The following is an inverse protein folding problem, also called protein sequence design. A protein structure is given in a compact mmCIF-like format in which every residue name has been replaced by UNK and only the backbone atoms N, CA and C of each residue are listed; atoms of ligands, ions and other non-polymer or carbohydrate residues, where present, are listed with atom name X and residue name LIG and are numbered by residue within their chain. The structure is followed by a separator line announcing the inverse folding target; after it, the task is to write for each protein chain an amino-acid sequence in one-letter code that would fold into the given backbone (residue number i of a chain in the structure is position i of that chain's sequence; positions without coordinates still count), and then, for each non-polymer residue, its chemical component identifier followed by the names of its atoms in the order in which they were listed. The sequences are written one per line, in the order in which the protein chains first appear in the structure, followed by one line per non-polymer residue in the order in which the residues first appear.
data_IF_028426697917
#
_entry.id   IF_028426697917
#
_cell.length_a   1.000
_cell.length_b   1.000
_cell.length_c   1.000
_cell.angle_alpha   90.00
_cell.angle_beta   90.00
_cell.angle_gamma   90.00
#
_symmetry.space_group_name_H-M   'P 1'
#
loop_
_entity.id
_entity.type
_entity.pdbx_description
1 polymer ?
#
# COMPACT_ATOMS: atom_id res chain seq x y z
N UNK A 1 -11.64 -6.86 -23.26
CA UNK A 1 -11.12 -8.23 -22.70
C UNK A 1 -9.98 -8.13 -23.11
N UNK A 2 -9.34 -7.11 -23.78
CA UNK A 2 -7.98 -7.13 -24.70
C UNK A 2 -7.46 -5.63 -23.45
N UNK A 3 -7.70 -4.84 -23.05
CA UNK A 3 -6.65 -3.82 -22.21
C UNK A 3 -6.23 -4.14 -20.58
N UNK A 4 -6.82 -5.57 -20.28
CA UNK A 4 -6.48 -5.91 -18.73
C UNK A 4 -5.19 -6.79 -19.43
N UNK A 5 -5.50 -7.14 -20.22
CA UNK A 5 -4.19 -8.09 -20.96
C UNK A 5 -3.10 -7.35 -21.64
N UNK A 6 -3.18 -5.95 -22.10
CA UNK A 6 -1.94 -5.48 -22.48
C UNK A 6 -1.51 -4.30 -20.99
N UNK A 7 -2.05 -4.31 -20.07
CA UNK A 7 -1.85 -3.86 -18.63
C UNK A 7 -1.24 -4.52 -17.75
N UNK A 8 -1.41 -6.03 -17.73
CA UNK A 8 -0.34 -7.40 -17.48
C UNK A 8 1.13 -7.63 -18.05
N UNK A 9 0.72 -7.33 -19.40
CA UNK A 9 1.52 -7.55 -20.00
C UNK A 9 3.08 -6.98 -19.83
N UNK A 10 2.77 -5.55 -19.11
CA UNK A 10 4.15 -5.08 -18.90
C UNK A 10 3.76 -4.96 -17.11
N UNK A 11 4.84 -5.97 -16.60
CA UNK A 11 5.11 -6.59 -15.21
C UNK A 11 5.31 -5.41 -14.51
N UNK A 12 6.26 -3.59 -15.11
CA UNK A 12 6.28 -2.79 -14.05
C UNK A 12 5.04 -2.23 -13.76
N UNK A 13 4.33 -1.97 -14.80
CA UNK A 13 3.02 -1.20 -15.04
C UNK A 13 2.09 -1.66 -14.14
N UNK A 14 1.85 -3.40 -13.81
CA UNK A 14 1.03 -4.40 -12.92
C UNK A 14 1.47 -3.64 -11.62
N UNK A 15 2.64 -3.29 -11.25
CA UNK A 15 3.21 -3.97 -9.73
C UNK A 15 3.13 -2.19 -9.66
N UNK A 16 3.07 -1.41 -10.13
CA UNK A 16 2.89 0.10 -10.05
C UNK A 16 1.49 0.46 -9.91
N UNK A 17 0.72 -0.18 -10.51
CA UNK A 17 -1.19 -0.01 -9.82
C UNK A 17 -1.05 -0.96 -8.64
N UNK A 18 -0.59 -1.97 -8.74
CA UNK A 18 -0.76 -2.71 -7.86
C UNK A 18 -0.38 -2.37 -6.06
N UNK A 19 0.78 -1.38 -6.13
CA UNK A 19 1.35 -0.36 -4.87
C UNK A 19 0.61 0.64 -4.74
N UNK A 20 -0.54 1.33 -5.52
CA UNK A 20 -1.10 2.36 -4.98
C UNK A 20 -2.69 1.33 -4.51
N UNK A 21 -3.17 0.45 -5.20
CA UNK A 21 -4.16 -0.30 -4.19
C UNK A 21 -3.94 -0.67 -3.10
N UNK A 22 -2.63 -1.10 -2.92
CA UNK A 22 -2.33 -1.61 -1.89
C UNK A 22 -2.20 -0.01 -0.55
N UNK A 23 -1.47 0.75 -1.31
CA UNK A 23 -1.72 2.15 -0.26
C UNK A 23 -2.45 2.68 0.37
N UNK A 24 -3.57 2.53 -0.48
CA UNK A 24 -4.93 3.23 -0.05
C UNK A 24 -5.60 2.02 0.85
N UNK A 25 -5.60 0.16 0.24
CA UNK A 25 -6.30 -0.25 1.71
C UNK A 25 -5.59 -0.25 2.62
N UNK A 26 -4.19 -0.09 2.71
CA UNK A 26 -3.44 -0.16 4.25
C UNK A 26 -3.59 1.46 5.10
N UNK A 27 -3.63 2.55 3.83
CA UNK A 27 -3.99 3.75 4.52
C UNK A 27 -5.31 3.46 5.19
N UNK A 28 -6.54 2.89 5.25
CA UNK A 28 -7.64 3.20 5.89
C UNK A 28 -7.61 1.48 6.77
N UNK A 29 -6.96 0.68 6.84
CA UNK A 29 -6.92 0.02 8.13
C UNK A 29 -5.92 0.55 8.46
N UNK A 30 -4.54 0.84 8.77
CA UNK A 30 -3.48 1.67 9.52
C UNK A 30 -4.41 2.30 10.11
N UNK A 31 -5.12 3.55 9.34
CA UNK A 31 -5.58 4.25 10.06
C UNK A 31 -6.74 4.39 10.79
N UNK A 32 -7.71 3.73 10.80
CA UNK A 32 -8.11 2.87 11.95
C UNK A 32 -7.36 2.42 13.33
N UNK A 33 -6.56 1.47 12.59
CA UNK A 33 -5.31 0.55 13.91
C UNK A 33 -5.29 1.73 14.56
N UNK A 34 -4.08 2.51 14.28
CA UNK A 34 -3.17 3.33 14.76
C UNK A 34 -4.33 4.15 15.39
N UNK A 35 -5.38 5.05 14.88
CA UNK A 35 -6.52 6.33 16.16
C UNK A 35 -7.19 5.37 17.03
N UNK A 36 -7.48 3.98 17.18
CA UNK A 36 -7.87 3.24 18.04
C UNK A 36 -6.91 2.87 18.93
N UNK A 37 -5.66 1.95 18.84
CA UNK A 37 -4.79 2.37 19.65
C UNK A 37 -4.42 2.75 19.96
N UNK A 38 -3.42 4.10 19.54
CA UNK A 38 -2.55 4.99 19.86
C UNK A 38 -3.57 6.27 20.52
N UNK A 39 -4.63 6.04 21.27
CA UNK A 39 -5.34 6.73 21.84
C UNK A 39 -4.82 8.80 22.48
N UNK A 40 -3.82 8.17 22.94
CA UNK A 40 -2.93 9.22 23.95
C UNK A 40 -1.78 9.80 23.29
N UNK A 41 -1.68 9.75 22.10
CA UNK A 41 -0.79 10.35 21.32
C UNK A 41 -1.19 11.40 20.27
N UNK A 42 -0.45 12.34 19.99
CA UNK A 42 -0.40 13.07 19.19
C UNK A 42 -1.42 13.23 18.05
N UNK A 43 -2.09 13.71 17.72
CA UNK A 43 -2.58 14.15 16.07
C UNK A 43 -2.09 13.68 15.17
N UNK A 44 -0.97 14.55 14.99
CA UNK A 44 0.77 14.38 14.15
C UNK A 44 1.43 12.83 14.17
N UNK A 45 1.12 12.42 14.78
CA UNK A 45 2.19 11.00 15.41
C UNK A 45 1.39 10.32 14.27
N UNK A 46 0.18 10.40 15.03
CA UNK A 46 -0.91 9.12 14.33
C UNK A 46 -0.73 9.20 12.57
N UNK A 47 -1.03 10.59 12.45
CA UNK A 47 -0.68 10.87 10.71
C UNK A 47 0.39 10.45 10.31
N UNK A 48 1.35 10.81 11.11
CA UNK A 48 2.79 10.03 10.51
C UNK A 48 3.03 8.66 10.55
N UNK A 49 2.71 7.38 11.46
CA UNK A 49 2.47 6.41 11.88
C UNK A 49 1.87 5.77 10.91
N UNK A 50 0.77 5.78 10.91
CA UNK A 50 -0.38 5.64 9.77
C UNK A 50 0.47 5.43 7.83
N UNK A 51 1.03 6.80 7.75
CA UNK A 51 1.46 7.45 6.79
C UNK A 51 2.71 6.19 6.85
N UNK A 52 3.96 6.00 7.37
CA UNK A 52 5.05 5.22 7.22
C UNK A 52 4.13 3.73 7.05
N UNK A 53 3.52 3.52 8.29
CA UNK A 53 2.90 1.64 8.09
C UNK A 53 2.58 1.89 6.55
N UNK A 54 1.73 2.45 6.15
CA UNK A 54 1.14 2.44 4.86
C UNK A 54 2.03 2.20 3.78
N UNK A 55 2.90 3.03 3.61
CA UNK A 55 4.03 3.31 2.12
C UNK A 55 4.74 2.03 2.59
N UNK A 56 5.18 1.86 3.77
CA UNK A 56 6.59 0.58 4.39
C UNK A 56 5.71 -1.28 3.27
N UNK A 57 4.95 -0.91 4.60
CA UNK A 57 3.64 -2.41 4.40
C UNK A 57 3.31 -2.56 2.47
N UNK A 58 3.10 -1.17 1.56
CA UNK A 58 2.40 -1.62 0.50
C UNK A 58 3.68 -1.71 -0.59
N UNK A 59 5.19 -0.91 -0.13
CA UNK A 59 6.30 -1.04 -0.97
C UNK A 59 6.84 -2.58 -0.66
N UNK A 60 7.49 -3.33 0.60
CA UNK A 60 7.28 -4.63 0.93
C UNK A 60 6.10 -5.50 -0.22
N UNK A 61 4.93 -5.36 -0.08
CA UNK A 61 4.17 -5.81 -1.16
C UNK A 61 4.46 -6.03 -2.44
N UNK A 62 4.99 -4.91 -2.81
CA UNK A 62 4.84 -4.68 -4.01
C UNK A 62 6.26 -5.67 -4.47
N UNK A 63 6.87 -5.22 -3.62
CA UNK A 63 8.40 -5.88 -4.03
C UNK A 63 9.14 -7.35 -4.13
N UNK A 64 8.10 -7.70 -3.22
CA UNK A 64 7.64 -9.39 -3.24
C UNK A 64 6.82 -9.70 -4.51
N UNK A 65 5.59 -9.02 -4.88
CA UNK A 65 4.98 -9.62 -6.24
C UNK A 65 6.01 -8.74 -7.10
N UNK A 66 6.84 -7.80 -7.39
CA UNK A 66 8.01 -8.01 -8.01
C UNK A 66 8.85 -9.26 -7.99
N UNK A 67 9.52 -9.63 -7.27
CA UNK A 67 10.42 -10.64 -7.15
C UNK A 67 9.63 -12.15 -7.47
N UNK A 68 8.15 -12.62 -7.71
CA UNK A 68 7.47 -13.44 -7.99
C UNK A 68 7.46 -13.63 -9.91
N UNK A 69 6.98 -12.10 -9.90
CA UNK A 69 6.23 -11.92 -11.33
C UNK A 69 7.28 -11.50 -12.73
N UNK A 70 8.38 -10.94 -12.05
CA UNK A 70 9.88 -10.63 -13.12
C UNK A 70 10.86 -11.39 -12.71
#
# INVERSE_FOLDING_TARGET
MDTINQITAHPWFFIMIQFFIYLAVSFIIFGICVFVALQNTSFMEKIITTLILSVVTSGLLSLIIASIVL
#
